data_IF_158554716104
#
_entry.id   IF_158554716104
#
_cell.length_a   1.000
_cell.length_b   1.000
_cell.length_c   1.000
_cell.angle_alpha   90.00
_cell.angle_beta   90.00
_cell.angle_gamma   90.00
#
_symmetry.space_group_name_H-M   'P 1'
#
loop_
_entity.id
_entity.type
_entity.pdbx_description
1 polymer ?
#
# COMPACT_ATOMS: atom_id res chain seq x y z
N UNK A 1 -18.52 14.97 -32.71
CA UNK A 1 -18.48 16.30 -32.05
C UNK A 1 -18.71 16.05 -30.39
N UNK A 2 -18.24 16.26 -29.54
CA UNK A 2 -18.39 16.29 -28.33
C UNK A 2 -19.41 17.03 -27.51
N UNK A 3 -20.30 16.41 -27.08
CA UNK A 3 -22.17 17.16 -25.94
C UNK A 3 -21.32 17.53 -25.20
N UNK A 4 -22.13 19.20 -25.62
CA UNK A 4 -22.20 20.34 -24.92
C UNK A 4 -23.24 20.41 -23.54
N UNK A 5 -23.00 21.01 -22.49
CA UNK A 5 -23.87 21.20 -21.53
C UNK A 5 -24.50 22.64 -21.34
N UNK A 6 -25.96 22.78 -21.25
CA UNK A 6 -26.75 24.52 -20.86
C UNK A 6 -26.38 24.38 -19.07
N UNK A 7 -25.88 25.83 -19.08
CA UNK A 7 -26.03 26.40 -17.55
C UNK A 7 -26.95 27.10 -17.71
N UNK A 8 -28.14 27.08 -16.65
CA UNK A 8 -29.17 28.05 -16.70
C UNK A 8 -29.26 28.39 -14.69
N UNK A 9 -28.17 28.70 -14.44
CA UNK A 9 -28.22 28.91 -12.94
C UNK A 9 -29.27 29.84 -12.53
N UNK A 10 -29.40 30.63 -11.09
CA UNK A 10 -29.64 31.60 -10.60
C UNK A 10 -28.55 32.41 -10.72
N UNK A 11 -28.43 33.60 -10.85
CA UNK A 11 -27.59 35.17 -10.58
C UNK A 11 -27.22 36.01 -9.51
N UNK A 12 -26.93 36.72 -9.31
CA UNK A 12 -26.74 37.63 -7.76
C UNK A 12 -27.07 38.66 -8.19
N UNK A 13 -27.70 39.47 -9.75
CA UNK A 13 -28.48 40.34 -9.84
C UNK A 13 -27.20 41.57 -10.15
N UNK A 14 -26.09 41.63 -10.56
CA UNK A 14 -25.16 42.65 -10.32
C UNK A 14 -25.25 43.68 -11.35
N UNK A 15 -26.29 44.15 -11.83
CA UNK A 15 -26.57 44.98 -12.85
C UNK A 15 -25.13 45.95 -13.25
N UNK A 16 -25.01 46.90 -12.23
CA UNK A 16 -22.93 47.57 -12.77
C UNK A 16 -22.11 46.36 -13.82
N UNK A 17 -22.05 45.10 -13.55
CA UNK A 17 -21.46 44.18 -14.28
C UNK A 17 -22.33 43.77 -15.68
N UNK A 18 -23.50 43.63 -15.54
CA UNK A 18 -24.04 42.64 -16.61
C UNK A 18 -24.13 44.48 -17.67
N UNK A 19 -24.21 45.17 -17.69
CA UNK A 19 -23.66 46.64 -18.43
C UNK A 19 -22.45 47.25 -18.36
N UNK A 20 -21.67 46.70 -17.68
CA UNK A 20 -20.04 46.71 -17.75
C UNK A 20 -19.81 48.37 -17.41
N UNK A 21 -20.26 48.75 -16.34
CA UNK A 21 -20.06 50.23 -15.43
C UNK A 21 -19.00 49.83 -14.63
N UNK A 22 -18.47 48.97 -14.75
CA UNK A 22 -17.08 48.34 -13.97
C UNK A 22 -16.62 47.39 -14.87
N UNK A 23 -15.01 47.08 -15.00
CA UNK A 23 -14.73 45.92 -15.56
C UNK A 23 -13.92 44.91 -14.69
N UNK A 24 -14.78 43.64 -14.61
CA UNK A 24 -13.78 42.57 -13.63
C UNK A 24 -12.77 42.07 -14.41
N UNK A 25 -12.01 41.46 -13.08
CA UNK A 25 -10.62 40.57 -13.95
C UNK A 25 -10.50 39.65 -15.07
N UNK A 26 -11.75 39.00 -15.14
CA UNK A 26 -12.18 38.36 -16.05
C UNK A 26 -12.79 38.60 -17.52
N UNK A 27 -12.89 40.22 -17.67
CA UNK A 27 -13.43 40.62 -18.69
C UNK A 27 -12.40 40.81 -19.73
N UNK A 28 -12.28 40.53 -20.97
CA UNK A 28 -11.07 41.27 -21.64
C UNK A 28 -11.67 42.53 -22.53
N UNK A 29 -10.86 43.95 -22.07
CA UNK A 29 -11.71 45.02 -22.21
C UNK A 29 -11.79 45.06 -23.92
N UNK A 30 -11.20 44.45 -24.46
CA UNK A 30 -10.88 44.95 -26.26
C UNK A 30 -12.23 43.64 -26.78
N UNK A 31 -13.06 42.88 -26.03
CA UNK A 31 -14.08 42.46 -26.77
C UNK A 31 -15.70 42.44 -26.36
N UNK A 32 -15.35 43.93 -24.97
CA UNK A 32 -16.84 43.88 -24.57
C UNK A 32 -17.35 44.82 -25.95
N UNK A 33 -16.49 45.52 -26.65
CA UNK A 33 -17.79 45.92 -28.14
C UNK A 33 -18.56 44.79 -28.84
N UNK A 34 -18.28 43.89 -28.52
CA UNK A 34 -18.86 42.14 -29.53
C UNK A 34 -19.82 41.63 -28.56
N UNK A 35 -20.02 42.16 -27.73
CA UNK A 35 -21.21 41.93 -26.37
C UNK A 35 -22.56 42.48 -26.95
N UNK A 36 -23.34 41.92 -26.88
CA UNK A 36 -25.00 41.97 -26.96
C UNK A 36 -26.08 42.89 -26.30
N UNK A 37 -26.27 43.77 -26.24
CA UNK A 37 -27.50 44.58 -25.38
C UNK A 37 -29.24 44.01 -26.33
N UNK A 38 -29.73 43.79 -25.33
CA UNK A 38 -31.13 43.46 -26.04
C UNK A 38 -32.23 44.41 -25.13
N UNK A 39 -32.04 44.74 -24.14
CA UNK A 39 -32.92 45.17 -23.34
C UNK A 39 -31.59 46.37 -22.15
N UNK A 40 -31.72 47.30 -22.03
CA UNK A 40 -31.40 47.90 -20.61
C UNK A 40 -32.15 49.12 -20.32
N UNK A 41 -33.18 48.96 -19.35
CA UNK A 41 -33.90 49.82 -18.63
C UNK A 41 -33.44 49.99 -17.15
N UNK A 42 -33.68 51.21 -16.66
CA UNK A 42 -33.68 51.48 -15.07
C UNK A 42 -34.17 50.71 -14.54
N UNK A 43 -33.97 50.40 -13.43
CA UNK A 43 -34.88 49.34 -12.42
C UNK A 43 -36.28 50.17 -12.00
N UNK A 44 -35.81 51.71 -12.13
CA UNK A 44 -37.35 52.32 -11.41
C UNK A 44 -38.13 52.49 -12.72
N UNK A 45 -37.81 52.82 -13.66
CA UNK A 45 -38.82 52.72 -15.29
C UNK A 45 -39.16 51.59 -15.32
N UNK A 46 -38.60 50.60 -14.93
CA UNK A 46 -38.78 48.93 -15.29
C UNK A 46 -40.57 48.50 -13.99
N UNK A 47 -39.88 49.28 -12.94
CA UNK A 47 -41.25 49.24 -11.70
C UNK A 47 -42.21 50.17 -11.93
N UNK A 48 -41.76 51.51 -12.78
CA UNK A 48 -42.98 52.20 -13.18
C UNK A 48 -44.00 52.35 -14.05
N UNK A 49 -43.26 51.27 -15.05
CA UNK A 49 -43.88 50.49 -16.34
C UNK A 49 -44.78 49.15 -15.59
N UNK A 50 -44.22 48.25 -14.53
CA UNK A 50 -44.91 47.25 -14.20
C UNK A 50 -46.25 47.47 -13.10
N UNK A 51 -45.80 48.30 -12.32
CA UNK A 51 -46.62 48.53 -11.05
C UNK A 51 -47.07 49.73 -10.63
N UNK A 52 -46.32 50.81 -11.82
CA UNK A 52 -46.64 52.70 -11.22
C UNK A 52 -48.46 52.79 -11.37
N UNK A 53 -48.85 52.29 -12.36
CA UNK A 53 -50.93 52.42 -12.33
C UNK A 53 -51.88 51.84 -11.39
N UNK A 54 -51.17 50.64 -10.90
CA UNK A 54 -51.39 49.60 -9.72
C UNK A 54 -51.41 50.88 -8.51
N UNK A 55 -50.50 50.97 -8.62
CA UNK A 55 -49.54 51.48 -6.87
C UNK A 55 -50.95 53.19 -6.78
N UNK A 56 -50.90 53.86 -8.16
CA UNK A 56 -51.89 55.27 -8.12
C UNK A 56 -53.10 54.47 -7.70
N UNK A 57 -53.68 53.82 -8.19
CA UNK A 57 -55.56 53.17 -8.51
C UNK A 57 -54.99 52.49 -6.71
N UNK A 58 -54.14 52.19 -6.07
CA UNK A 58 -54.32 51.40 -4.83
C UNK A 58 -54.23 52.73 -3.66
N UNK A 59 -53.78 54.01 -4.22
CA UNK A 59 -53.22 54.86 -3.32
C UNK A 59 -54.52 55.83 -3.25
N UNK A 60 -55.14 56.03 -4.46
CA UNK A 60 -56.64 56.82 -4.79
C UNK A 60 -58.00 56.01 -3.96
N UNK A 61 -57.64 54.73 -3.47
CA UNK A 61 -58.76 54.00 -2.73
C UNK A 61 -58.32 53.81 -1.25
N UNK A 62 -57.33 54.86 -0.83
CA UNK A 62 -57.10 55.13 0.18
C UNK A 62 -57.51 55.94 1.10
N UNK A 63 -58.53 56.25 1.71
CA UNK A 63 -58.75 57.36 3.01
C UNK A 63 -57.66 57.83 3.83
N UNK A 64 -56.90 56.61 4.25
CA UNK A 64 -56.11 56.81 5.58
C UNK A 64 -54.57 57.40 4.71
N UNK A 65 -53.87 57.86 5.14
CA UNK A 65 -52.48 58.42 4.66
C UNK A 65 -51.59 58.19 4.99
N UNK A 66 -51.21 56.82 6.42
CA UNK A 66 -50.50 56.40 6.29
C UNK A 66 -51.07 54.40 5.37
N UNK A 67 -51.37 54.24 4.70
CA UNK A 67 -51.45 53.00 4.12
C UNK A 67 -51.38 53.59 2.43
N UNK A 68 -51.34 54.85 2.54
CA UNK A 68 -50.90 55.20 0.88
C UNK A 68 -48.65 54.74 1.18
N UNK A 69 -48.79 54.11 -0.43
CA UNK A 69 -47.49 53.48 -0.67
C UNK A 69 -46.80 54.99 -1.42
N UNK A 70 -46.01 55.26 -1.07
CA UNK A 70 -44.93 56.39 -2.19
C UNK A 70 -44.07 55.88 -2.85
N UNK A 71 -43.25 54.59 -2.37
CA UNK A 71 -42.18 53.92 -3.99
C UNK A 71 -42.58 52.57 -3.51
N UNK A 72 -43.02 51.98 -4.57
CA UNK A 72 -43.44 50.48 -4.21
C UNK A 72 -41.91 49.48 -4.73
N UNK A 73 -41.24 50.23 -5.31
CA UNK A 73 -39.80 49.91 -5.56
C UNK A 73 -39.13 49.66 -3.68
N UNK A 74 -38.64 50.67 -3.16
CA UNK A 74 -38.56 51.13 -2.20
C UNK A 74 -39.56 49.90 -0.76
N UNK A 75 -40.84 49.55 -0.97
CA UNK A 75 -41.27 48.49 -0.10
C UNK A 75 -41.21 47.01 -0.33
N UNK A 76 -40.62 46.93 -1.51
CA UNK A 76 -40.22 45.70 -1.99
C UNK A 76 -38.46 45.86 -1.18
N UNK A 77 -37.65 46.57 -1.35
CA UNK A 77 -36.36 46.52 -0.69
C UNK A 77 -36.38 46.44 0.65
N UNK A 78 -37.24 47.06 1.90
CA UNK A 78 -37.57 46.71 3.14
C UNK A 78 -38.52 46.10 3.21
N UNK A 79 -39.14 44.95 2.85
CA UNK A 79 -40.24 44.14 2.37
C UNK A 79 -39.38 42.92 3.30
N UNK A 80 -40.04 42.39 4.53
CA UNK A 80 -40.15 41.14 5.25
C UNK A 80 -39.67 39.77 5.00
N UNK A 81 -40.74 39.81 3.86
CA UNK A 81 -40.61 38.74 3.34
C UNK A 81 -39.67 37.92 2.09
N UNK A 82 -38.66 38.60 2.13
CA UNK A 82 -37.45 38.83 1.43
C UNK A 82 -37.54 38.27 0.18
N UNK A 83 -38.76 39.00 -0.58
CA UNK A 83 -38.99 39.52 -1.55
C UNK A 83 -37.54 40.09 -2.72
N UNK A 84 -37.27 39.27 -4.18
CA UNK A 84 -35.86 40.33 -4.20
C UNK A 84 -36.72 41.18 -5.28
N UNK A 85 -36.21 42.79 -5.50
CA UNK A 85 -36.28 43.53 -6.54
C UNK A 85 -36.58 43.02 -7.87
N UNK A 86 -35.46 42.04 -8.08
CA UNK A 86 -35.61 41.48 -9.45
C UNK A 86 -35.00 40.29 -9.22
N UNK A 87 -34.94 39.29 -10.89
CA UNK A 87 -33.90 38.06 -10.46
C UNK A 87 -33.42 37.98 -11.44
N UNK A 88 -32.00 37.52 -11.76
CA UNK A 88 -31.15 36.92 -12.85
C UNK A 88 -31.27 35.32 -13.00
N UNK A 89 -31.12 35.39 -14.37
CA UNK A 89 -30.63 34.05 -14.75
C UNK A 89 -29.48 33.80 -15.68
N UNK A 90 -28.39 33.34 -15.26
CA UNK A 90 -26.98 33.27 -16.46
C UNK A 90 -27.42 31.93 -17.14
N UNK A 91 -27.74 32.32 -18.55
CA UNK A 91 -27.57 31.35 -20.08
C UNK A 91 -26.42 31.02 -20.37
N UNK A 92 -25.84 30.15 -20.30
CA UNK A 92 -24.53 29.75 -21.04
C UNK A 92 -24.57 28.25 -21.99
N UNK A 93 -24.29 28.27 -22.99
CA UNK A 93 -23.67 26.72 -23.57
C UNK A 93 -22.42 26.59 -23.90
N UNK A 94 -22.58 25.00 -23.27
CA UNK A 94 -20.76 24.85 -23.46
C UNK A 94 -20.19 25.24 -22.01
N UNK A 95 -18.71 24.87 -21.92
CA UNK A 95 -17.91 25.33 -21.17
C UNK A 95 -16.54 25.82 -22.40
N UNK A 96 -15.45 26.56 -21.30
CA UNK A 96 -14.77 27.13 -21.85
C UNK A 96 -14.20 25.98 -22.51
N UNK A 97 -13.55 25.09 -22.08
CA UNK A 97 -13.05 24.20 -22.98
C UNK A 97 -13.51 23.70 -24.30
N UNK A 98 -14.69 23.75 -24.44
CA UNK A 98 -15.70 23.00 -25.74
C UNK A 98 -15.87 24.60 -26.80
N UNK A 99 -16.54 25.42 -25.75
CA UNK A 99 -17.36 26.89 -26.48
C UNK A 99 -16.53 28.35 -25.87
N UNK A 100 -15.14 28.02 -26.22
CA UNK A 100 -14.40 29.52 -26.00
C UNK A 100 -14.84 30.08 -26.74
N UNK A 101 -14.56 31.63 -26.31
CA UNK A 101 -15.13 32.91 -27.17
C UNK A 101 -14.78 33.34 -28.39
N UNK A 102 -13.22 33.34 -28.10
CA UNK A 102 -11.88 33.55 -28.90
C UNK A 102 -11.08 32.23 -29.11
N UNK A 103 -10.15 32.01 -30.16
CA UNK A 103 -9.03 31.44 -30.57
C UNK A 103 -7.69 31.93 -29.38
N UNK A 104 -6.80 31.35 -29.94
CA UNK A 104 -5.52 31.83 -29.95
C UNK A 104 -5.64 33.19 -30.63
N UNK A 105 -5.40 33.11 -31.56
CA UNK A 105 -5.53 34.71 -32.40
C UNK A 105 -6.70 35.84 -31.60
N UNK A 106 -7.44 35.28 -30.82
CA UNK A 106 -8.25 36.50 -30.44
C UNK A 106 -9.43 36.82 -31.30
N UNK A 107 -9.98 35.67 -32.07
CA UNK A 107 -10.74 35.64 -32.99
C UNK A 107 -12.14 34.85 -32.61
N UNK A 108 -13.10 35.47 -32.76
CA UNK A 108 -14.40 34.63 -32.70
C UNK A 108 -14.52 33.76 -32.69
N UNK A 109 -14.37 32.37 -32.25
CA UNK A 109 -14.52 30.94 -32.23
C UNK A 109 -15.62 30.57 -33.17
N UNK A 110 -15.49 29.91 -34.37
CA UNK A 110 -17.31 29.12 -34.56
C UNK A 110 -18.24 28.52 -33.76
N UNK A 111 -17.31 27.54 -32.45
CA UNK A 111 -18.27 27.19 -31.34
C UNK A 111 -19.01 28.57 -30.91
N UNK A 112 -18.55 29.71 -30.69
CA UNK A 112 -18.96 30.72 -29.75
C UNK A 112 -20.03 31.00 -31.35
N UNK A 113 -19.76 31.48 -32.17
CA UNK A 113 -20.50 32.08 -33.28
C UNK A 113 -22.41 31.45 -33.17
N UNK A 114 -21.68 29.57 -33.08
CA UNK A 114 -22.77 29.18 -33.14
C UNK A 114 -23.90 29.29 -32.19
N UNK A 115 -22.67 29.00 -30.52
CA UNK A 115 -23.90 28.99 -29.76
C UNK A 115 -24.24 30.86 -29.58
N UNK A 116 -24.33 32.03 -29.58
CA UNK A 116 -24.20 33.07 -30.06
C UNK A 116 -25.70 33.45 -30.77
N UNK A 117 -25.36 32.16 -31.86
CA UNK A 117 -27.02 32.48 -32.53
C UNK A 117 -27.91 31.93 -31.77
N UNK A 118 -27.95 30.43 -31.18
CA UNK A 118 -28.71 30.35 -30.30
C UNK A 118 -28.88 31.41 -29.00
N UNK A 119 -28.54 31.54 -28.37
CA UNK A 119 -28.42 32.88 -27.53
C UNK A 119 -28.97 33.44 -27.53
N UNK A 120 -28.67 34.35 -29.03
CA UNK A 120 -29.76 35.74 -29.72
C UNK A 120 -31.13 34.90 -29.94
N UNK A 121 -31.20 33.92 -30.31
CA UNK A 121 -32.44 33.78 -30.44
C UNK A 121 -33.89 33.73 -29.35
N UNK A 122 -33.08 32.84 -28.16
CA UNK A 122 -33.78 32.26 -26.87
C UNK A 122 -33.74 33.91 -26.27
N UNK A 123 -33.03 34.65 -26.08
CA UNK A 123 -32.99 36.44 -26.00
C UNK A 123 -34.56 37.33 -26.40
N UNK A 124 -34.19 37.01 -27.78
CA UNK A 124 -35.31 37.48 -28.49
C UNK A 124 -37.03 37.45 -28.40
N UNK A 125 -37.01 35.65 -28.16
CA UNK A 125 -38.24 35.64 -27.86
C UNK A 125 -38.82 35.13 -26.58
N UNK A 126 -37.15 35.72 -25.49
CA UNK A 126 -37.54 35.55 -23.92
C UNK A 126 -39.04 35.80 -23.41
N UNK A 127 -38.97 37.27 -23.82
CA UNK A 127 -40.23 37.94 -23.37
C UNK A 127 -42.16 37.59 -23.67
N UNK A 128 -41.81 36.69 -24.80
CA UNK A 128 -43.20 35.59 -25.43
C UNK A 128 -43.73 34.72 -24.67
N UNK A 129 -42.60 33.97 -24.32
CA UNK A 129 -42.57 32.64 -23.95
C UNK A 129 -42.84 32.79 -21.86
N UNK A 130 -42.46 34.26 -21.62
CA UNK A 130 -42.54 34.65 -19.82
C UNK A 130 -43.34 36.08 -20.01
N UNK A 131 -44.82 35.92 -19.77
CA UNK A 131 -45.34 36.98 -20.25
C UNK A 131 -45.33 37.72 -18.75
N UNK A 132 -45.64 36.72 -18.05
CA UNK A 132 -45.48 37.19 -16.09
C UNK A 132 -43.79 37.95 -15.86
N UNK A 133 -42.80 37.52 -16.33
CA UNK A 133 -41.72 37.96 -16.06
C UNK A 133 -40.96 39.13 -17.09
N UNK A 134 -41.27 40.38 -16.03
CA UNK A 134 -41.19 41.85 -17.42
C UNK A 134 -39.46 41.61 -17.10
N UNK A 135 -39.07 41.36 -18.51
CA UNK A 135 -37.23 41.58 -18.73
C UNK A 135 -36.93 42.59 -19.09
N UNK A 136 -36.04 43.55 -18.39
CA UNK A 136 -36.08 44.70 -18.49
C UNK A 136 -34.28 45.26 -18.28
N UNK A 137 -33.61 44.05 -18.22
CA UNK A 137 -32.23 44.23 -18.70
C UNK A 137 -31.70 42.87 -19.31
N UNK A 138 -31.50 42.69 -20.51
CA UNK A 138 -30.56 41.65 -21.06
C UNK A 138 -29.55 41.40 -21.54
N UNK A 139 -28.11 41.45 -21.48
CA UNK A 139 -26.63 41.81 -22.08
C UNK A 139 -26.40 40.07 -22.80
N UNK A 140 -25.46 39.84 -23.64
CA UNK A 140 -24.96 38.69 -23.94
C UNK A 140 -23.33 39.43 -23.60
N UNK A 141 -22.54 38.47 -23.08
CA UNK A 141 -21.24 38.51 -22.19
C UNK A 141 -20.76 38.10 -23.73
N UNK A 142 -19.57 38.60 -24.50
CA UNK A 142 -18.48 37.94 -25.32
C UNK A 142 -17.28 38.31 -25.18
N UNK A 143 -17.12 38.65 -24.04
CA UNK A 143 -15.77 39.69 -23.59
C UNK A 143 -15.90 39.01 -22.49
N UNK A 144 -15.29 37.27 -22.02
CA UNK A 144 -15.29 36.63 -21.15
C UNK A 144 -15.21 35.16 -21.55
N UNK A 145 -14.72 34.38 -20.73
CA UNK A 145 -14.49 33.13 -21.29
C UNK A 145 -15.31 32.19 -22.36
N UNK A 146 -16.29 32.56 -22.12
CA UNK A 146 -18.07 31.71 -22.43
C UNK A 146 -18.78 32.73 -23.14
N UNK A 147 -19.41 32.52 -24.11
CA UNK A 147 -20.61 33.27 -24.86
C UNK A 147 -22.25 32.84 -23.42
N UNK A 148 -22.39 33.60 -22.70
CA UNK A 148 -23.19 33.85 -21.78
C UNK A 148 -24.33 35.26 -21.91
N UNK A 149 -25.46 34.91 -21.60
CA UNK A 149 -27.02 35.63 -21.62
C UNK A 149 -26.87 36.02 -20.11
N UNK A 150 -26.93 37.16 -19.26
CA UNK A 150 -27.45 37.86 -18.02
C UNK A 150 -29.15 38.41 -18.62
N UNK A 151 -30.01 37.69 -17.72
CA UNK A 151 -31.54 38.02 -18.17
C UNK A 151 -31.97 38.29 -16.80
N UNK A 152 -31.85 39.64 -16.43
CA UNK A 152 -32.04 39.92 -15.21
C UNK A 152 -34.30 40.47 -15.61
N UNK A 153 -35.30 40.12 -14.87
CA UNK A 153 -36.41 39.54 -14.52
C UNK A 153 -36.73 40.31 -13.41
N UNK A 154 -38.39 41.02 -13.76
CA UNK A 154 -39.26 41.42 -12.28
C UNK A 154 -40.22 40.82 -13.12
N UNK A 155 -41.02 39.52 -11.71
CA UNK A 155 -41.61 39.53 -12.04
C UNK A 155 -42.98 39.74 -11.51
N UNK A 156 -44.28 40.01 -12.41
CA UNK A 156 -45.57 40.86 -12.21
C UNK A 156 -46.56 39.48 -12.37
N UNK A 157 -47.83 39.88 -11.08
CA UNK A 157 -48.44 39.49 -10.60
C UNK A 157 -49.49 40.18 -10.66
N UNK A 158 -50.80 39.38 -11.62
CA UNK A 158 -51.82 40.42 -11.15
C UNK A 158 -53.23 39.69 -9.89
N UNK A 159 -54.18 39.97 -9.99
CA UNK A 159 -55.46 39.74 -9.38
C UNK A 159 -55.90 39.80 -7.68
N UNK A 160 -54.50 40.08 -6.77
CA UNK A 160 -54.75 39.98 -5.55
C UNK A 160 -55.89 41.11 -5.40
N UNK A 161 -56.84 40.37 -4.22
CA UNK A 161 -58.01 40.74 -3.72
C UNK A 161 -57.56 41.86 -2.63
N UNK A 162 -57.02 42.13 -1.76
CA UNK A 162 -56.29 42.74 -0.77
C UNK A 162 -55.12 43.53 -1.30
N UNK A 163 -55.13 45.04 -0.78
CA UNK A 163 -53.89 45.37 -1.01
C UNK A 163 -53.33 46.30 -2.74
N UNK A 164 -52.42 46.66 -3.27
CA UNK A 164 -52.38 46.60 -4.35
C UNK A 164 -52.52 45.44 -5.57
N UNK A 165 -53.54 45.51 -6.31
CA UNK A 165 -54.17 44.71 -7.19
C UNK A 165 -53.04 43.84 -8.09
N UNK A 166 -51.67 44.66 -8.60
CA UNK A 166 -50.45 43.89 -9.03
C UNK A 166 -49.42 44.01 -8.40
N UNK A 167 -48.76 43.20 -8.14
CA UNK A 167 -47.38 42.52 -7.12
C UNK A 167 -46.05 42.29 -7.80
N UNK A 168 -44.95 42.84 -7.22
CA UNK A 168 -43.78 41.53 -7.05
C UNK A 168 -44.06 40.10 -6.43
N UNK A 169 -44.39 39.41 -7.24
CA UNK A 169 -44.58 37.93 -6.77
C UNK A 169 -44.10 36.80 -7.51
N UNK A 170 -43.31 36.52 -7.64
CA UNK A 170 -42.46 35.32 -7.94
C UNK A 170 -43.16 33.98 -8.84
N UNK A 171 -43.84 33.45 -7.37
CA UNK A 171 -44.66 32.04 -7.27
C UNK A 171 -46.04 32.40 -8.26
N UNK A 172 -46.42 33.39 -7.66
CA UNK A 172 -48.10 33.77 -8.41
C UNK A 172 -47.72 34.20 -9.92
N UNK A 173 -46.42 34.86 -10.68
CA UNK A 173 -46.19 35.11 -11.81
C UNK A 173 -46.57 33.97 -12.63
N UNK A 174 -45.28 32.56 -11.93
CA UNK A 174 -45.71 31.57 -12.58
C UNK A 174 -46.76 31.05 -12.70
N UNK A 175 -47.38 31.06 -11.58
CA UNK A 175 -48.65 30.28 -11.53
C UNK A 175 -49.63 30.49 -12.80
N UNK A 176 -50.20 32.05 -12.64
CA UNK A 176 -50.07 32.81 -13.98
C UNK A 176 -49.76 32.38 -15.57
N UNK A 177 -48.80 31.53 -15.39
CA UNK A 177 -48.00 31.47 -16.81
C UNK A 177 -48.18 29.80 -16.63
N UNK A 178 -49.15 29.23 -15.85
CA UNK A 178 -49.53 27.75 -15.80
C UNK A 178 -48.94 26.98 -15.08
N UNK A 179 -47.94 26.97 -14.29
CA UNK A 179 -47.14 26.53 -13.76
C UNK A 179 -47.80 25.91 -12.55
N UNK A 180 -47.99 24.58 -12.15
CA UNK A 180 -48.91 23.80 -11.26
C UNK A 180 -48.09 24.49 -9.58
N UNK A 181 -48.54 24.71 -8.56
CA UNK A 181 -48.37 24.65 -7.59
C UNK A 181 -47.36 23.72 -7.14
N UNK A 182 -46.52 24.65 -6.00
CA UNK A 182 -45.58 23.98 -5.79
C UNK A 182 -45.85 22.59 -4.53
N UNK A 183 -45.54 21.57 -4.83
CA UNK A 183 -45.81 19.82 -4.09
C UNK A 183 -44.81 19.57 -2.78
N UNK A 184 -43.14 20.42 -3.44
CA UNK A 184 -42.45 20.18 -2.70
C UNK A 184 -41.05 21.30 -2.89
N UNK A 185 -40.15 21.51 -2.13
CA UNK A 185 -39.07 22.14 -2.33
C UNK A 185 -38.16 21.84 -3.74
N UNK A 186 -38.26 20.15 -3.75
CA UNK A 186 -37.77 19.95 -4.90
C UNK A 186 -38.53 20.14 -6.15
N UNK A 187 -39.97 20.19 -6.03
CA UNK A 187 -41.11 20.38 -6.99
C UNK A 187 -41.86 21.76 -6.66
N UNK A 188 -41.29 22.75 -7.14
CA UNK A 188 -41.83 23.95 -7.60
C UNK A 188 -41.58 24.86 -8.63
N UNK A 189 -42.20 25.42 -8.62
CA UNK A 189 -42.71 26.69 -9.93
C UNK A 189 -41.47 27.15 -10.43
N UNK A 190 -40.39 27.20 -9.88
CA UNK A 190 -39.64 27.45 -10.71
C UNK A 190 -38.30 26.54 -11.06
N UNK A 191 -38.17 25.36 -10.44
CA UNK A 191 -37.80 24.35 -10.86
C UNK A 191 -38.70 24.04 -12.15
N UNK A 192 -40.27 23.98 -12.91
CA UNK A 192 -40.87 23.66 -13.87
C UNK A 192 -40.73 24.59 -14.94
N UNK A 193 -40.76 25.64 -14.05
CA UNK A 193 -39.91 26.77 -15.19
C UNK A 193 -38.98 27.11 -15.77
N UNK A 194 -37.68 26.07 -14.81
CA UNK A 194 -36.03 26.22 -15.83
C UNK A 194 -36.59 24.72 -16.27
N UNK A 195 -36.40 23.82 -16.09
CA UNK A 195 -36.70 22.43 -17.14
C UNK A 195 -37.41 22.79 -18.45
N UNK A 196 -38.38 23.98 -18.49
CA UNK A 196 -39.00 23.96 -19.81
C UNK A 196 -38.14 24.97 -20.59
N UNK A 197 -37.65 25.94 -19.84
CA UNK A 197 -36.91 26.90 -20.48
C UNK A 197 -35.44 26.00 -20.97
N UNK A 198 -35.04 25.06 -20.45
CA UNK A 198 -33.70 24.08 -20.84
C UNK A 198 -34.24 23.39 -21.97
N UNK A 199 -35.44 22.88 -21.73
CA UNK A 199 -36.36 22.07 -23.01
C UNK A 199 -35.92 22.71 -24.47
N UNK A 200 -36.30 24.11 -24.43
CA UNK A 200 -36.62 25.31 -25.22
C UNK A 200 -35.10 25.60 -25.79
N UNK A 201 -34.00 25.67 -25.03
CA UNK A 201 -32.81 26.02 -25.64
C UNK A 201 -32.16 24.75 -26.14
N UNK A 202 -32.84 23.79 -25.47
CA UNK A 202 -32.34 22.31 -25.74
C UNK A 202 -32.65 22.14 -27.73
N UNK A 203 -33.70 21.82 -27.79
CA UNK A 203 -34.15 22.03 -28.99
C UNK A 203 -33.76 23.32 -29.98
N UNK A 204 -33.42 24.77 -29.52
CA UNK A 204 -32.71 26.23 -30.45
C UNK A 204 -30.98 25.44 -31.05
N UNK A 205 -30.57 24.33 -29.61
CA UNK A 205 -29.14 23.92 -29.88
C UNK A 205 -29.48 22.80 -31.15
N UNK A 206 -30.46 21.85 -30.66
CA UNK A 206 -30.34 20.65 -32.01
C UNK A 206 -30.70 21.48 -33.39
N UNK A 207 -31.35 22.25 -33.39
CA UNK A 207 -31.63 23.26 -34.81
C UNK A 207 -30.26 23.63 -35.36
N UNK A 208 -29.39 24.41 -34.48
CA UNK A 208 -27.71 24.84 -34.75
C UNK A 208 -27.22 23.40 -35.08
N UNK A 209 -27.46 22.05 -34.75
CA UNK A 209 -26.02 21.25 -34.53
C UNK A 209 -26.07 21.04 -33.36
N UNK A 210 -25.99 21.38 -32.54
CA UNK A 210 -25.50 21.45 -30.99
C UNK A 210 -25.58 20.32 -30.14
N UNK A 211 -25.07 19.06 -30.24
CA UNK A 211 -25.92 18.16 -29.58
C UNK A 211 -25.43 18.48 -27.83
N UNK A 212 -26.68 18.34 -27.09
CA UNK A 212 -26.32 18.58 -25.94
C UNK A 212 -26.90 17.09 -24.94
N UNK A 213 -25.54 17.14 -24.19
CA UNK A 213 -25.80 15.85 -22.92
C UNK A 213 -26.09 16.76 -21.72
N UNK A 214 -27.71 15.86 -21.27
CA UNK A 214 -27.91 16.29 -20.03
C UNK A 214 -27.30 15.33 -18.66
N UNK A 215 -26.46 16.01 -17.98
CA UNK A 215 -25.67 15.79 -17.00
C UNK A 215 -26.63 15.78 -15.66
N UNK A 216 -26.89 14.65 -15.39
CA UNK A 216 -27.68 14.36 -14.47
C UNK A 216 -27.63 15.49 -13.11
N UNK A 217 -28.86 16.52 -13.39
CA UNK A 217 -28.30 17.80 -12.38
C UNK A 217 -29.45 17.39 -11.09
N UNK A 218 -28.48 17.25 -10.15
CA UNK A 218 -28.63 18.38 -8.85
C UNK A 218 -26.87 19.23 -9.16
N UNK A 219 -26.96 20.01 -9.68
CA UNK A 219 -25.85 21.50 -9.45
C UNK A 219 -26.13 22.22 -8.38
N UNK A 220 -25.56 22.39 -7.36
CA UNK A 220 -25.86 23.71 -6.61
C UNK A 220 -25.53 25.14 -7.04
N UNK A 221 -25.70 26.27 -6.93
CA UNK A 221 -25.54 27.88 -7.88
C UNK A 221 -24.38 28.00 -6.97
N UNK A 222 -22.94 27.46 -7.48
CA UNK A 222 -21.77 28.02 -7.10
C UNK A 222 -21.37 29.47 -7.97
N UNK A 223 -21.34 30.21 -7.15
CA UNK A 223 -20.56 32.13 -7.59
C UNK A 223 -19.46 31.33 -8.16
N UNK A 224 -19.42 32.67 -9.20
CA UNK A 224 -17.83 32.21 -9.65
C UNK A 224 -16.63 32.04 -9.05
N UNK A 225 -16.23 32.78 -7.76
CA UNK A 225 -15.13 32.57 -6.28
C UNK A 225 -15.41 30.68 -6.42
N UNK A 226 -16.77 30.48 -6.22
CA UNK A 226 -16.69 28.47 -5.03
C UNK A 226 -16.88 28.05 -6.30
N UNK A 227 -17.27 28.16 -7.68
CA UNK A 227 -16.44 27.38 -8.79
C UNK A 227 -14.94 27.80 -9.10
N UNK A 228 -14.62 28.13 -9.25
CA UNK A 228 -12.95 28.32 -9.23
C UNK A 228 -12.30 27.45 -8.04
N UNK A 229 -13.18 27.50 -6.79
CA UNK A 229 -12.40 27.06 -5.78
C UNK A 229 -12.62 25.73 -6.07
N UNK A 230 -14.07 24.93 -5.83
CA UNK A 230 -14.20 23.47 -6.77
C UNK A 230 -13.82 23.22 -7.39
N UNK A 231 -13.19 23.78 -8.29
CA UNK A 231 -12.47 23.29 -9.43
C UNK A 231 -11.08 23.37 -9.05
N UNK A 232 -10.30 24.23 -8.15
CA UNK A 232 -9.58 23.71 -7.71
C UNK A 232 -9.26 22.49 -6.69
N UNK A 233 -10.06 22.49 -5.93
CA UNK A 233 -10.18 20.95 -5.30
C UNK A 233 -10.45 19.63 -5.88
N UNK A 234 -11.53 19.57 -6.92
CA UNK A 234 -11.32 18.90 -7.46
C UNK A 234 -9.99 18.32 -8.70
N UNK A 235 -9.02 19.28 -8.93
CA UNK A 235 -8.04 19.57 -9.76
C UNK A 235 -7.08 18.66 -8.39
N UNK A 236 -7.20 18.78 -7.15
CA UNK A 236 -6.21 18.06 -6.15
C UNK A 236 -6.92 16.97 -5.99
N UNK A 237 -8.18 16.95 -6.04
CA UNK A 237 -8.43 15.45 -5.70
C UNK A 237 -8.23 14.38 -6.98
N UNK A 238 -8.16 14.77 -8.26
CA UNK A 238 -7.77 14.04 -9.39
C UNK A 238 -5.87 14.13 -9.33
N UNK A 239 -5.19 14.47 -9.17
CA UNK A 239 -3.73 14.21 -8.64
C UNK A 239 -3.85 13.70 -7.79
N UNK A 240 -4.77 13.45 -6.18
CA UNK A 240 -4.25 12.46 -5.20
C UNK A 240 -4.70 11.27 -5.58
N UNK A 241 -6.06 10.88 -6.81
CA UNK A 241 -6.30 9.84 -7.20
C UNK A 241 -5.03 9.49 -8.11
N UNK A 242 -4.76 10.34 -9.01
CA UNK A 242 -3.76 9.75 -9.93
C UNK A 242 -2.05 8.59 -9.30
N UNK A 243 -2.02 10.03 -8.05
CA UNK A 243 -0.91 9.37 -7.05
C UNK A 243 -1.82 7.85 -6.60
N UNK A 244 -2.14 8.17 -5.58
CA UNK A 244 -2.77 6.57 -5.25
C UNK A 244 -3.17 5.69 -6.02
N UNK A 245 -3.39 5.24 -7.63
CA UNK A 245 -3.47 4.51 -8.26
C UNK A 245 -1.78 4.27 -8.76
N UNK A 246 -1.05 5.23 -8.71
CA UNK A 246 0.77 4.66 -8.96
C UNK A 246 1.07 4.28 -8.07
N UNK A 247 0.70 4.40 -6.68
CA UNK A 247 0.95 3.61 -5.44
C UNK A 247 0.44 2.45 -5.06
N UNK A 248 -1.12 2.05 -5.69
CA UNK A 248 -1.16 1.02 -5.64
C UNK A 248 -0.77 -0.08 -6.87
N UNK A 249 -0.13 -0.01 -7.63
CA UNK A 249 0.45 -0.47 -8.75
C UNK A 249 1.70 -0.73 -8.18
N UNK A 250 2.68 0.24 -7.65
CA UNK A 250 3.80 -0.52 -7.01
C UNK A 250 3.75 -1.71 -5.99
N UNK A 251 2.00 -1.19 -5.28
CA UNK A 251 2.15 -2.20 -3.74
C UNK A 251 1.75 -3.97 -5.03
N UNK A 252 0.83 -3.46 -5.75
CA UNK A 252 0.97 -4.89 -6.68
C UNK A 252 1.97 -5.51 -7.42
N UNK A 253 2.79 -4.73 -7.83
CA UNK A 253 4.41 -5.74 -7.74
C UNK A 253 4.76 -6.02 -6.59
N UNK A 254 4.79 -5.45 -5.66
CA UNK A 254 5.77 -5.88 -4.29
C UNK A 254 5.04 -7.36 -3.92
N UNK A 255 3.67 -7.08 -3.93
CA UNK A 255 2.83 -8.23 -3.42
C UNK A 255 3.19 -9.47 -4.70
N UNK A 256 3.64 -9.47 -6.18
CA UNK A 256 3.68 -10.22 -6.87
C UNK A 256 5.13 -10.96 -6.60
N UNK A 257 6.07 -10.09 -6.30
CA UNK A 257 7.42 -10.42 -5.71
C UNK A 257 7.35 -11.20 -4.00
N UNK A 258 6.63 -10.54 -3.73
CA UNK A 258 6.09 -11.37 -1.89
C UNK A 258 6.31 -13.05 -2.09
N UNK A 259 4.94 -12.92 -3.04
CA UNK A 259 4.30 -14.61 -3.35
C UNK A 259 5.24 -14.99 -4.65
N UNK A 260 6.23 -14.76 -5.26
CA UNK A 260 7.29 -15.38 -5.51
C UNK A 260 8.32 -15.91 -4.68
N UNK A 261 8.41 -14.77 -3.72
CA UNK A 261 9.55 -15.38 -2.96
C UNK A 261 8.85 -16.68 -1.84
N UNK A 262 7.68 -16.09 -1.37
CA UNK A 262 6.62 -17.07 -0.59
C UNK A 262 6.69 -18.46 -1.45
N UNK A 263 6.76 -18.72 -2.48
CA UNK A 263 6.62 -20.04 -3.14
C UNK A 263 8.18 -20.64 -3.10
N UNK A 264 8.80 -20.01 -3.49
CA UNK A 264 10.16 -20.37 -3.47
C UNK A 264 10.94 -20.79 -2.26
N UNK A 265 10.46 -19.91 -1.26
CA UNK A 265 10.72 -20.76 0.53
C UNK A 265 10.00 -21.75 0.83
N UNK A 266 8.62 -22.25 -0.02
CA UNK A 266 7.88 -23.39 0.57
C UNK A 266 8.62 -24.41 -0.21
N UNK A 267 8.75 -24.30 -1.15
CA UNK A 267 9.52 -25.24 -2.29
C UNK A 267 11.29 -25.96 -1.42
N UNK A 268 11.71 -24.83 -0.91
CA UNK A 268 13.10 -24.79 -0.46
C UNK A 268 12.88 -25.96 1.11
N UNK A 269 12.10 -25.31 1.56
CA UNK A 269 10.94 -26.01 2.93
C UNK A 269 10.77 -27.24 2.73
N UNK A 270 9.92 -27.86 1.58
CA UNK A 270 9.59 -29.54 0.87
C UNK A 270 10.86 -30.07 1.08
N UNK A 271 12.18 -29.49 0.19
CA UNK A 271 13.36 -30.00 -0.52
C UNK A 271 14.31 -30.21 1.30
N UNK A 272 14.20 -29.65 2.25
CA UNK A 272 14.67 -29.84 3.22
C UNK A 272 14.32 -30.96 4.42
N UNK A 273 12.64 -30.85 4.22
CA UNK A 273 11.92 -32.07 5.23
C UNK A 273 12.59 -33.32 4.44
N UNK A 274 12.67 -33.57 2.63
CA UNK A 274 12.55 -34.76 2.04
C UNK A 274 13.93 -35.24 2.58
N UNK A 275 14.98 -34.40 2.71
CA UNK A 275 16.75 -34.52 2.94
C UNK A 275 16.87 -34.86 4.46
N UNK A 276 16.02 -34.36 5.60
CA UNK A 276 15.75 -34.66 6.85
C UNK A 276 15.54 -36.07 6.60
N UNK A 277 14.07 -36.36 6.24
CA UNK A 277 13.60 -38.13 6.48
C UNK A 277 14.59 -39.05 5.55
N UNK A 278 15.41 -38.52 4.76
CA UNK A 278 16.46 -39.71 4.10
C UNK A 278 17.37 -39.52 5.27
N UNK A 279 18.04 -39.00 6.02
CA UNK A 279 18.50 -38.78 7.23
C UNK A 279 18.19 -39.45 8.31
N UNK A 280 16.66 -39.71 8.44
CA UNK A 280 16.15 -40.52 9.84
C UNK A 280 16.59 -41.95 8.99
N UNK A 281 15.75 -42.20 8.24
CA UNK A 281 16.13 -43.32 7.18
C UNK A 281 17.54 -43.77 7.03
N UNK A 282 18.35 -43.25 7.08
CA UNK A 282 19.92 -43.41 7.84
C UNK A 282 19.92 -43.92 8.92
N UNK A 283 19.71 -43.44 9.88
CA UNK A 283 19.92 -43.34 11.22
C UNK A 283 19.58 -44.53 11.52
N UNK A 284 18.21 -44.77 11.57
CA UNK A 284 17.12 -46.28 11.68
C UNK A 284 18.11 -46.96 11.17
N UNK A 285 18.76 -47.53 10.16
CA UNK A 285 19.78 -48.20 9.19
C UNK A 285 21.10 -48.65 10.12
N UNK A 286 21.89 -47.24 10.19
CA UNK A 286 22.57 -47.60 11.03
C UNK A 286 22.50 -47.87 12.67
N UNK A 287 21.36 -47.91 13.31
CA UNK A 287 21.15 -47.86 14.93
C UNK A 287 20.82 -49.56 14.29
N UNK A 288 20.27 -50.30 13.72
CA UNK A 288 19.34 -51.77 13.54
C UNK A 288 21.21 -52.57 13.04
N UNK A 289 22.47 -51.52 12.38
CA UNK A 289 23.59 -52.34 12.42
C UNK A 289 24.11 -52.12 13.96
N UNK A 290 24.02 -51.38 14.15
CA UNK A 290 24.95 -51.24 15.73
C UNK A 290 24.92 -52.46 16.78
N UNK A 291 22.98 -52.20 16.71
CA UNK A 291 22.28 -53.59 17.67
C UNK A 291 22.71 -54.86 17.13
N UNK A 292 23.05 -55.00 15.89
CA UNK A 292 23.34 -56.62 15.37
C UNK A 292 24.93 -56.90 15.32
N UNK A 293 26.04 -55.65 15.85
CA UNK A 293 27.17 -55.88 15.99
C UNK A 293 27.26 -56.19 17.33
N UNK A 294 26.41 -55.02 18.32
CA UNK A 294 26.42 -55.68 19.66
C UNK A 294 26.22 -56.84 20.42
N UNK A 295 25.32 -57.31 19.17
CA UNK A 295 24.18 -58.72 19.91
C UNK A 295 25.83 -60.00 19.41
N UNK A 296 26.29 -59.73 18.27
CA UNK A 296 27.35 -60.39 17.69
C UNK A 296 28.57 -60.41 18.91
N UNK A 297 28.86 -59.39 19.54
CA UNK A 297 29.81 -58.86 20.56
C UNK A 297 29.71 -59.79 21.94
N UNK A 298 28.41 -59.66 22.09
CA UNK A 298 27.85 -60.55 23.05
C UNK A 298 27.66 -62.17 23.26
N UNK A 299 27.61 -62.42 22.22
CA UNK A 299 27.87 -63.85 21.80
C UNK A 299 29.54 -64.36 21.55
N UNK A 300 30.21 -63.22 21.07
CA UNK A 300 31.48 -63.70 20.81
C UNK A 300 32.27 -63.35 22.45
N UNK A 301 31.64 -62.80 23.39
CA UNK A 301 32.49 -62.34 24.83
C UNK A 301 31.90 -63.67 25.47
N UNK A 302 30.38 -64.51 25.00
CA UNK A 302 30.25 -65.37 26.13
C UNK A 302 31.00 -66.66 25.62
N UNK A 303 31.27 -66.92 24.55
CA UNK A 303 32.33 -67.89 23.73
C UNK A 303 33.47 -68.19 24.16
N UNK A 304 33.84 -66.05 24.57
CA UNK A 304 35.44 -66.39 25.16
C UNK A 304 35.28 -66.89 26.40
N UNK A 305 33.89 -66.64 27.52
CA UNK A 305 33.87 -66.79 29.20
C UNK A 305 33.54 -68.18 28.60
N UNK A 306 33.01 -68.94 28.08
CA UNK A 306 32.83 -70.53 27.89
C UNK A 306 34.27 -71.31 27.89
N UNK A 307 35.10 -70.70 26.78
CA UNK A 307 36.89 -70.73 26.85
C UNK A 307 37.99 -70.14 27.59
N UNK A 308 37.38 -69.76 29.11
CA UNK A 308 37.78 -68.73 29.90
C UNK A 308 38.59 -70.52 30.70
N UNK A 309 39.00 -71.25 30.09
CA UNK A 309 39.47 -72.57 30.47
C UNK A 309 40.40 -71.91 31.50
N UNK A 310 41.13 -71.22 31.03
CA UNK A 310 42.65 -70.25 31.94
C UNK A 310 42.42 -70.46 33.07
N UNK A 311 41.41 -70.34 33.69
CA UNK A 311 41.58 -70.55 35.48
C UNK A 311 41.50 -71.68 36.08
N UNK A 312 40.84 -72.26 35.68
CA UNK A 312 40.67 -73.88 35.73
C UNK A 312 41.53 -74.44 35.79
N UNK A 313 42.12 -74.52 34.24
CA UNK A 313 43.11 -75.13 33.41
C UNK A 313 44.14 -74.93 34.07
N UNK A 314 44.24 -73.75 34.76
CA UNK A 314 46.03 -72.99 35.18
C UNK A 314 45.92 -73.68 36.93
N UNK A 315 44.59 -74.18 37.43
CA UNK A 315 44.50 -74.49 38.72
C UNK A 315 44.77 -76.27 38.41
N UNK A 316 44.23 -76.92 37.31
CA UNK A 316 44.72 -78.25 36.89
C UNK A 316 45.57 -78.51 37.29
N UNK A 317 46.68 -77.68 35.81
CA UNK A 317 48.41 -77.79 35.80
C UNK A 317 49.30 -77.70 37.04
N UNK A 318 48.50 -76.54 37.54
CA UNK A 318 49.45 -76.44 39.11
C UNK A 318 49.13 -77.61 40.04
N UNK A 319 48.11 -78.61 39.97
CA UNK A 319 47.88 -80.07 40.75
C UNK A 319 48.73 -80.97 40.68
N UNK A 320 48.58 -81.05 39.03
CA UNK A 320 49.24 -82.33 38.10
C UNK A 320 50.83 -81.95 38.03
N UNK A 321 51.62 -80.95 38.33
CA UNK A 321 52.70 -80.22 38.62
C UNK A 321 53.51 -80.32 39.50
N UNK A 322 52.39 -80.45 40.61
CA UNK A 322 52.83 -80.32 42.42
C UNK A 322 52.80 -81.85 42.40
N UNK A 323 52.16 -82.54 41.92
CA UNK A 323 52.53 -84.22 42.30
C UNK A 323 53.66 -84.76 41.83
N UNK A 324 53.88 -84.70 40.56
CA UNK A 324 54.82 -84.73 39.80
C UNK A 324 56.29 -84.55 40.05
N UNK A 325 56.88 -82.97 40.81
CA UNK A 325 57.37 -82.41 41.59
C UNK A 325 57.76 -83.25 42.99
N UNK A 326 56.59 -83.74 43.25
CA UNK A 326 56.85 -84.61 44.88
C UNK A 326 57.25 -85.70 44.15
N UNK A 327 57.09 -86.48 43.54
CA UNK A 327 57.28 -87.57 42.98
C UNK A 327 59.17 -87.66 42.30
N UNK A 328 59.37 -86.54 41.78
CA UNK A 328 60.66 -86.29 41.27
C UNK A 328 62.06 -86.17 42.65
N UNK A 329 61.31 -85.82 43.64
CA UNK A 329 62.23 -85.44 45.22
C UNK A 329 62.76 -86.68 45.66
N UNK A 330 61.89 -87.32 45.18
CA UNK A 330 61.86 -88.82 46.17
C UNK A 330 62.77 -89.92 45.18
N UNK A 331 63.66 -89.34 43.99
CA UNK A 331 64.27 -90.45 42.94
C UNK A 331 66.18 -89.86 42.64
N UNK A 332 65.96 -88.52 43.24
CA UNK A 332 67.14 -88.18 43.44
C UNK A 332 67.97 -88.92 44.82
N UNK A 333 69.26 -89.33 44.39
CA UNK A 333 69.69 -89.77 45.51
C UNK A 333 71.03 -89.24 45.71
N UNK A 334 71.82 -88.49 46.33
CA UNK A 334 72.95 -87.64 47.05
C UNK A 334 74.32 -88.82 46.75
N UNK A 335 75.09 -88.73 45.82
CA UNK A 335 76.50 -88.90 45.83
C UNK A 335 77.59 -88.30 46.30
N UNK A 336 78.10 -88.40 47.62
CA UNK A 336 79.42 -87.81 47.93
C UNK A 336 80.84 -88.17 46.52
N UNK A 337 81.01 -86.70 46.40
CA UNK A 337 82.25 -86.84 45.57
C UNK A 337 83.69 -86.78 46.01
N UNK A 338 84.10 -87.96 45.32
CA UNK A 338 85.79 -88.40 45.93
C UNK A 338 86.79 -87.39 45.26
N UNK A 339 86.26 -86.72 44.28
CA UNK A 339 87.17 -84.87 44.18
C UNK A 339 86.24 -84.17 43.45
N UNK A 340 86.96 -83.33 44.14
CA UNK A 340 86.26 -81.99 44.71
C UNK A 340 84.48 -81.14 44.66
N UNK A 341 84.65 -79.72 45.28
CA UNK A 341 83.80 -79.73 46.03
C UNK A 341 82.13 -78.97 45.41
N UNK A 342 81.89 -79.98 44.32
CA UNK A 342 80.24 -79.88 43.96
C UNK A 342 79.89 -81.22 43.71
N UNK A 343 78.50 -81.05 43.93
CA UNK A 343 77.53 -81.96 44.83
C UNK A 343 77.02 -82.58 43.08
N UNK A 344 76.83 -83.99 43.69
CA UNK A 344 76.30 -85.29 42.06
C UNK A 344 75.14 -85.73 42.85
N UNK A 345 74.48 -85.80 42.00
CA UNK A 345 73.01 -86.32 41.87
C UNK A 345 72.77 -87.72 40.91
N UNK A 346 72.70 -88.34 40.92
CA UNK A 346 72.77 -89.80 39.92
C UNK A 346 70.92 -90.10 39.89
N UNK A 347 70.45 -89.81 38.38
CA UNK A 347 69.22 -89.81 37.98
C UNK A 347 69.26 -91.21 36.80
N UNK A 348 67.74 -91.75 36.77
CA UNK A 348 68.01 -92.85 35.87
C UNK A 348 67.69 -92.09 34.53
N UNK A 349 68.49 -92.78 33.19
CA UNK A 349 68.30 -91.31 31.76
C UNK A 349 66.83 -91.88 31.42
N UNK A 350 65.88 -92.31 31.48
CA UNK A 350 64.62 -92.05 31.05
C UNK A 350 63.84 -91.07 32.13
N UNK A 351 63.97 -90.78 33.48
CA UNK A 351 63.50 -89.79 33.86
C UNK A 351 64.52 -88.40 33.99
N UNK A 352 65.69 -88.46 33.29
CA UNK A 352 66.36 -87.48 32.93
C UNK A 352 66.00 -86.84 31.60
N UNK A 353 65.85 -87.45 30.62
CA UNK A 353 64.99 -87.46 29.30
C UNK A 353 63.47 -86.33 29.67
N UNK A 354 62.60 -87.09 30.73
CA UNK A 354 61.69 -86.17 31.58
C UNK A 354 61.75 -84.80 32.12
N UNK A 355 62.79 -84.96 32.60
CA UNK A 355 63.36 -83.28 33.12
C UNK A 355 63.58 -82.58 31.70
N UNK A 356 64.12 -82.69 31.06
CA UNK A 356 64.63 -82.32 29.72
C UNK A 356 63.48 -82.04 29.11
N UNK A 357 62.45 -82.83 28.52
CA UNK A 357 61.02 -82.51 28.06
C UNK A 357 60.30 -81.54 28.31
N UNK A 358 60.18 -81.54 29.69
CA UNK A 358 59.58 -80.57 30.76
C UNK A 358 59.90 -79.22 30.52
N UNK A 359 61.40 -78.82 30.76
CA UNK A 359 62.32 -78.07 30.41
C UNK A 359 61.85 -77.11 29.22
N UNK A 360 62.19 -78.03 28.23
CA UNK A 360 62.39 -77.71 26.66
C UNK A 360 60.77 -77.18 26.76
N UNK A 361 59.53 -77.89 26.93
CA UNK A 361 58.36 -76.93 27.05
C UNK A 361 58.05 -75.63 27.69
N UNK A 362 58.68 -75.61 28.85
CA UNK A 362 58.25 -74.27 29.87
C UNK A 362 59.17 -73.49 28.70
N UNK A 363 60.32 -73.52 28.50
CA UNK A 363 61.12 -72.63 27.40
C UNK A 363 60.03 -72.15 26.64
N UNK A 364 59.75 -72.84 25.35
CA UNK A 364 58.66 -72.85 24.69
C UNK A 364 57.96 -71.93 24.94
N UNK A 365 57.17 -72.04 26.04
CA UNK A 365 55.64 -71.30 26.67
C UNK A 365 56.33 -70.15 27.23
N UNK A 366 57.38 -70.20 27.75
CA UNK A 366 57.72 -68.25 27.72
C UNK A 366 58.15 -67.52 26.94
N UNK A 367 58.67 -68.50 25.69
CA UNK A 367 58.97 -67.35 24.13
C UNK A 367 57.51 -67.33 23.54
N UNK A 368 56.55 -67.89 23.89
CA UNK A 368 55.15 -67.34 23.45
C UNK A 368 54.55 -66.25 24.50
N UNK A 369 55.00 -66.11 25.33
CA UNK A 369 54.61 -65.27 26.09
C UNK A 369 55.19 -63.96 26.08
N UNK A 370 56.33 -63.86 26.04
CA UNK A 370 57.31 -63.00 26.03
C UNK A 370 57.00 -62.34 24.23
N UNK A 371 56.41 -63.08 23.32
CA UNK A 371 55.94 -62.10 22.19
C UNK A 371 54.40 -61.97 22.20
N UNK A 372 53.37 -62.27 23.08
CA UNK A 372 52.07 -61.39 23.35
C UNK A 372 52.55 -60.17 24.46
N UNK A 373 53.42 -60.29 25.38
CA UNK A 373 54.44 -59.00 25.67
C UNK A 373 54.42 -58.08 24.93
N UNK A 374 55.09 -58.04 23.91
CA UNK A 374 55.69 -56.78 22.91
C UNK A 374 54.63 -57.48 21.99
N UNK A 375 53.73 -57.96 21.87
CA UNK A 375 52.61 -57.09 21.02
C UNK A 375 51.19 -56.16 21.60
N UNK A 376 51.26 -56.54 23.15
CA UNK A 376 50.52 -55.31 23.93
C UNK A 376 51.41 -54.09 24.20
N UNK A 377 52.90 -54.38 24.15
CA UNK A 377 53.51 -52.98 24.46
C UNK A 377 53.63 -52.38 23.24
N UNK A 378 53.18 -52.93 21.99
CA UNK A 378 52.97 -52.24 20.61
C UNK A 378 51.92 -51.59 20.30
N UNK A 379 50.48 -52.27 21.46
CA UNK A 379 49.62 -51.96 21.01
C UNK A 379 49.27 -50.21 21.91
N UNK A 380 49.71 -50.87 23.36
CA UNK A 380 49.50 -49.37 24.33
C UNK A 380 50.41 -48.04 23.64
N UNK A 381 51.72 -48.27 23.11
CA UNK A 381 51.93 -47.38 22.29
C UNK A 381 51.35 -46.53 21.06
N UNK A 382 50.64 -47.49 20.64
CA UNK A 382 49.50 -46.93 19.39
C UNK A 382 48.11 -45.61 20.04
N UNK A 383 47.57 -46.54 21.35
CA UNK A 383 46.51 -46.00 22.08
C UNK A 383 47.49 -44.29 22.90
N UNK A 384 48.80 -44.82 23.10
CA UNK A 384 49.43 -43.18 23.37
C UNK A 384 49.41 -42.23 22.54
N UNK A 385 49.85 -42.99 21.06
CA UNK A 385 50.13 -42.02 20.46
C UNK A 385 49.04 -41.41 19.58
N UNK A 386 47.36 -42.33 19.61
CA UNK A 386 46.15 -41.49 19.13
C UNK A 386 45.56 -41.01 20.09
N UNK A 387 45.97 -41.12 21.67
CA UNK A 387 45.44 -40.35 22.64
C UNK A 387 46.30 -38.95 22.38
N UNK A 388 47.41 -38.49 22.38
CA UNK A 388 47.94 -37.27 21.70
C UNK A 388 47.77 -36.48 20.70
N UNK A 389 47.46 -37.11 19.59
CA UNK A 389 47.28 -36.31 18.71
C UNK A 389 45.17 -35.85 18.58
N UNK A 390 44.32 -36.56 19.44
CA UNK A 390 43.27 -36.10 19.51
C UNK A 390 43.23 -35.01 20.50
N UNK A 391 44.16 -34.56 21.65
CA UNK A 391 44.60 -33.43 22.41
C UNK A 391 44.73 -32.09 21.82
N UNK A 392 45.78 -32.99 20.44
CA UNK A 392 46.19 -31.38 19.51
C UNK A 392 45.27 -31.25 18.62
N UNK A 393 43.87 -32.01 18.56
CA UNK A 393 43.23 -31.14 18.16
C UNK A 393 42.17 -30.89 18.61
N UNK A 394 41.89 -30.62 19.47
CA UNK A 394 41.27 -30.23 20.98
C UNK A 394 41.54 -28.53 21.02
N UNK A 395 42.93 -29.11 21.11
CA UNK A 395 43.60 -27.50 20.95
C UNK A 395 43.52 -26.65 19.96
N UNK A 396 43.71 -27.48 18.92
CA UNK A 396 43.90 -26.16 17.26
C UNK A 396 42.26 -25.72 17.40
N UNK A 397 41.35 -26.54 17.60
CA UNK A 397 39.84 -26.33 18.01
C UNK A 397 39.39 -24.98 18.70
N UNK A 398 40.13 -25.01 19.99
CA UNK A 398 40.31 -24.38 20.67
C UNK A 398 40.81 -23.27 20.57
N UNK A 399 42.01 -22.98 19.71
CA UNK A 399 42.96 -21.92 19.61
C UNK A 399 42.20 -21.18 18.45
N UNK A 400 42.07 -21.99 17.74
CA UNK A 400 40.99 -21.18 16.14
C UNK A 400 39.97 -20.54 16.75
N UNK A 401 39.16 -20.62 18.29
CA UNK A 401 37.79 -20.38 18.53
C UNK A 401 36.93 -20.74 17.64
N UNK A 402 37.12 -22.12 16.75
CA UNK A 402 36.70 -22.84 16.21
C UNK A 402 34.72 -23.29 16.72
N UNK A 403 35.04 -23.90 18.21
CA UNK A 403 33.74 -24.30 18.75
C UNK A 403 33.23 -22.92 19.00
N UNK A 404 33.51 -21.77 19.39
CA UNK A 404 32.80 -20.51 19.39
C UNK A 404 32.13 -19.97 18.39
N UNK A 405 32.66 -20.12 17.41
CA UNK A 405 32.62 -19.72 15.81
C UNK A 405 31.38 -20.45 15.69
N UNK A 406 31.55 -21.68 15.84
CA UNK A 406 30.54 -23.23 15.70
C UNK A 406 29.04 -22.51 16.27
N UNK A 407 29.32 -22.80 17.47
CA UNK A 407 28.18 -22.22 18.31
C UNK A 407 27.66 -20.73 18.37
N UNK A 408 28.07 -19.85 17.83
CA UNK A 408 27.32 -18.62 17.36
C UNK A 408 27.16 -18.67 15.80
N UNK A 409 27.46 -19.65 14.90
CA UNK A 409 26.75 -20.04 13.46
C UNK A 409 25.59 -20.88 14.29
N UNK A 410 25.42 -21.59 15.09
CA UNK A 410 24.13 -22.21 15.37
C UNK A 410 23.45 -21.22 15.90
N UNK A 411 23.53 -20.27 17.11
CA UNK A 411 23.05 -19.08 17.51
C UNK A 411 22.63 -18.30 16.34
N UNK A 412 22.77 -17.99 15.11
CA UNK A 412 22.73 -17.34 13.98
C UNK A 412 21.50 -18.02 13.34
N UNK A 413 21.27 -18.98 13.55
CA UNK A 413 19.77 -19.45 12.80
C UNK A 413 18.64 -19.72 13.50
N UNK A 414 19.19 -19.06 15.08
CA UNK A 414 17.53 -19.07 16.35
C UNK A 414 16.61 -18.16 15.41
N UNK A 415 15.06 -17.96 15.93
CA UNK A 415 14.52 -17.26 15.28
C UNK A 415 14.90 -15.67 16.29
N UNK A 416 15.00 -14.60 15.90
CA UNK A 416 14.88 -13.10 16.07
C UNK A 416 13.61 -12.73 16.69
N UNK A 417 14.19 -12.39 17.98
CA UNK A 417 12.14 -11.46 19.20
C UNK A 417 12.37 -10.46 17.87
N UNK A 418 10.87 -10.00 18.43
CA UNK A 418 10.37 -9.01 17.77
C UNK A 418 11.29 -7.97 18.13
N UNK A 419 11.62 -7.42 19.37
CA UNK A 419 12.69 -6.38 19.78
C UNK A 419 13.51 -6.52 19.32
N UNK A 420 14.72 -7.22 19.08
CA UNK A 420 15.96 -7.62 17.89
C UNK A 420 15.26 -6.93 16.52
N UNK A 421 14.43 -7.25 15.60
CA UNK A 421 14.13 -7.23 14.64
C UNK A 421 13.83 -5.56 14.37
N UNK A 422 12.95 -4.78 15.09
CA UNK A 422 13.01 -3.15 15.54
C UNK A 422 14.22 -2.85 15.67
N UNK A 423 15.13 -3.48 16.80
CA UNK A 423 16.26 -2.93 16.83
C UNK A 423 16.99 -2.94 15.06
N UNK A 424 17.52 -3.74 14.95
CA UNK A 424 18.07 -3.89 13.47
C UNK A 424 17.49 -2.99 12.02
N UNK A 425 15.78 -3.11 12.29
CA UNK A 425 15.42 -2.21 11.72
C UNK A 425 15.76 -0.66 11.52
N UNK A 426 15.76 -0.21 12.42
CA UNK A 426 15.96 1.09 13.40
C UNK A 426 17.39 1.37 12.76
N UNK A 427 18.61 0.09 13.02
CA UNK A 427 19.48 0.24 12.44
C UNK A 427 19.95 0.47 10.86
N UNK A 428 19.47 0.28 10.52
CA UNK A 428 19.06 -0.12 8.96
C UNK A 428 18.54 0.86 8.24
N UNK A 429 17.57 1.78 8.84
CA UNK A 429 17.26 3.19 8.35
C UNK A 429 17.95 3.86 8.83
N UNK A 430 18.77 4.11 10.00
CA UNK A 430 20.38 4.64 9.88
C UNK A 430 21.59 5.19 9.30
N UNK A 431 21.36 3.81 9.32
CA UNK A 431 22.42 3.34 7.76
C UNK A 431 22.35 4.20 6.84
N UNK A 432 21.04 3.57 6.10
CA UNK A 432 20.38 4.22 4.87
C UNK A 432 20.62 6.06 5.24
N UNK A 433 20.16 6.40 6.23
CA UNK A 433 20.12 7.56 6.54
C UNK A 433 21.61 8.42 6.08
N UNK A 434 22.00 7.90 6.86
CA UNK A 434 24.04 7.98 6.37
C UNK A 434 24.52 8.25 5.19
N UNK A 435 24.25 7.31 4.68
CA UNK A 435 24.77 6.92 2.96
C UNK A 435 24.78 7.63 2.36
N UNK A 436 22.84 7.68 2.99
CA UNK A 436 22.34 9.00 1.84
C UNK A 436 22.66 10.70 2.14
N UNK A 437 23.12 10.90 3.46
CA UNK A 437 23.62 12.28 3.60
C UNK A 437 25.01 12.22 2.81
N UNK A 438 25.79 11.24 3.22
CA UNK A 438 27.19 10.98 2.50
C UNK A 438 26.98 11.25 1.09
N UNK A 439 26.17 10.76 0.23
CA UNK A 439 26.16 10.92 -1.31
C UNK A 439 25.54 12.25 -1.38
N UNK A 440 24.78 13.00 -0.49
CA UNK A 440 24.65 14.22 -0.96
C UNK A 440 25.45 15.44 -0.37
N UNK A 441 26.26 15.14 0.30
CA UNK A 441 27.88 15.70 0.65
C UNK A 441 28.78 15.42 -0.86
N UNK A 442 28.95 14.62 -1.49
CA UNK A 442 29.69 14.04 -2.56
C UNK A 442 29.63 15.56 -3.81
N UNK A 443 28.68 15.54 -4.53
CA UNK A 443 28.16 16.41 -5.41
C UNK A 443 28.39 17.87 -5.31
N UNK A 444 28.47 18.10 -3.70
CA UNK A 444 28.83 19.69 -3.30
C UNK A 444 30.16 19.87 -3.86
N UNK A 445 30.98 19.09 -3.18
CA UNK A 445 32.57 19.51 -2.88
C UNK A 445 32.92 19.15 -4.11
N UNK A 446 32.10 18.35 -5.46
CA UNK A 446 32.71 18.38 -6.97
C UNK A 446 32.63 19.36 -7.70
N UNK A 447 31.17 20.65 -7.23
CA UNK A 447 30.89 21.67 -7.78
C UNK A 447 31.89 22.71 -7.53
N UNK A 448 32.87 22.55 -6.11
CA UNK A 448 33.59 23.81 -5.48
C UNK A 448 35.06 23.94 -6.35
N UNK A 449 35.55 22.37 -7.09
CA UNK A 449 36.49 22.18 -7.36
C UNK A 449 36.52 22.97 -9.19
N UNK A 450 35.53 22.65 -9.81
CA UNK A 450 35.11 23.02 -10.96
C UNK A 450 35.42 24.49 -11.62
N UNK A 451 35.23 25.73 -10.02
CA UNK A 451 35.16 27.28 -10.10
C UNK A 451 36.24 27.79 -9.59
N UNK A 452 37.36 26.51 -9.80
CA UNK A 452 38.83 27.31 -8.88
C UNK A 452 40.11 27.09 -10.03
N UNK A 453 39.64 26.31 -11.16
CA UNK A 453 40.27 25.99 -12.66
C UNK A 453 39.97 27.29 -13.58
#
# INVERSE_FOLDING_TARGET
MAAKTISFPKGRGHLTHNNRDFICNNVVPERTAWNRIYIQESLRDAYEKCFGQALRDYNAAQKRKDRQKDDYLKEIENSGNKEKTFYENIVQIGKKTDTPVADENGVLTEEAKAAVEVLDRYAKTFQERNPNLYLFNCVMHLDEATPHLHIDYIPVAHGYKNGMKTRNSLTKAFQQMGFAKAVSRKKNETVAWQEREREYLTELCREQGIEIEVLGVQRDNLSLPEYKAAMRELEQLEQQAEALDSQNEALEKQNDDLAQRTSELAAQAQEMEAHNNELLMQAQELTEQIEKAEQKEKETNEILSKHDLRTETFKTISKEVNVETKKMKSVAVPMTSLFGSEEYVKVKKSDWNKILDAFSKAVSRNHLLEKYEKKISGLEKKIAVLTDQVEKLKRFVASRGLGEAFVEFIKSFEPKTMKQKLEDAKTDADEHNRQRKNQQVLPEKNKHWQQEM
#
